data_IF_405143464680
#
_entry.id   IF_405143464680
#
_cell.length_a   1.000
_cell.length_b   1.000
_cell.length_c   1.000
_cell.angle_alpha   90.00
_cell.angle_beta   90.00
_cell.angle_gamma   90.00
#
_symmetry.space_group_name_H-M   'P 1'
#
loop_
_entity.id
_entity.type
_entity.pdbx_description
1 polymer ?
#
# COMPACT_ATOMS: atom_id res chain seq x y z
N UNK A 1 3.73 -40.88 -18.57
CA UNK A 1 3.90 -40.30 -17.36
C UNK A 1 3.32 -39.22 -18.46
N UNK A 2 1.64 -38.85 -18.76
CA UNK A 2 1.35 -38.21 -19.40
C UNK A 2 1.57 -36.14 -19.31
N UNK A 3 2.28 -35.76 -20.06
CA UNK A 3 2.35 -34.41 -20.06
C UNK A 3 0.76 -33.48 -20.36
N UNK A 4 0.17 -32.94 -18.78
CA UNK A 4 -0.49 -32.09 -18.75
C UNK A 4 -0.50 -30.85 -18.56
N UNK A 5 0.51 -30.53 -18.83
CA UNK A 5 0.63 -28.57 -19.08
C UNK A 5 0.80 -28.13 -20.41
N UNK A 6 -0.33 -27.54 -20.63
CA UNK A 6 -0.68 -26.49 -21.67
C UNK A 6 -1.33 -26.81 -22.71
N UNK A 7 -2.65 -26.87 -22.14
CA UNK A 7 -3.99 -26.76 -23.19
C UNK A 7 -5.32 -25.70 -22.13
N UNK A 8 -4.95 -24.48 -23.54
CA UNK A 8 -5.73 -23.34 -22.67
C UNK A 8 -7.17 -23.27 -21.90
N UNK A 9 -7.24 -23.58 -20.60
CA UNK A 9 -8.27 -23.85 -19.80
C UNK A 9 -9.05 -22.39 -20.54
N UNK A 10 -9.74 -22.49 -21.35
CA UNK A 10 -11.17 -22.09 -21.62
C UNK A 10 -11.45 -20.61 -20.90
N UNK A 11 -11.29 -19.81 -21.64
CA UNK A 11 -11.99 -17.95 -21.58
C UNK A 11 -13.16 -18.24 -21.38
N UNK A 12 -13.98 -18.29 -20.67
CA UNK A 12 -15.06 -18.07 -20.09
C UNK A 12 -14.98 -16.93 -20.17
N UNK A 13 -15.74 -15.56 -20.59
CA UNK A 13 -15.65 -14.27 -20.01
C UNK A 13 -15.40 -14.13 -18.67
N UNK A 14 -14.31 -13.26 -17.84
CA UNK A 14 -14.47 -13.49 -16.49
C UNK A 14 -15.55 -12.89 -15.97
N UNK A 15 -16.61 -12.03 -16.81
CA UNK A 15 -17.45 -11.34 -16.68
C UNK A 15 -18.47 -12.07 -16.53
N UNK A 16 -19.05 -13.17 -17.24
CA UNK A 16 -19.86 -13.74 -17.24
C UNK A 16 -19.94 -14.65 -16.23
N UNK A 17 -18.39 -14.96 -15.93
CA UNK A 17 -18.50 -15.97 -14.72
C UNK A 17 -18.76 -15.26 -13.37
N UNK A 18 -18.61 -13.77 -12.96
CA UNK A 18 -18.65 -12.97 -12.10
C UNK A 18 -20.26 -12.52 -11.73
N UNK A 19 -20.93 -12.76 -13.29
CA UNK A 19 -21.97 -12.41 -13.23
C UNK A 19 -22.38 -13.60 -12.92
N UNK A 20 -22.35 -15.07 -13.40
CA UNK A 20 -23.05 -16.09 -12.96
C UNK A 20 -22.97 -16.28 -11.69
N UNK A 21 -21.85 -16.00 -10.86
CA UNK A 21 -21.73 -16.42 -9.40
C UNK A 21 -22.41 -15.33 -8.65
N UNK A 22 -22.77 -14.13 -8.77
CA UNK A 22 -22.95 -13.12 -8.35
C UNK A 22 -24.69 -13.69 -8.24
N UNK A 23 -25.17 -14.40 -9.43
CA UNK A 23 -26.72 -14.55 -9.41
C UNK A 23 -27.12 -15.82 -8.80
N UNK A 24 -25.99 -17.06 -8.30
CA UNK A 24 -26.20 -17.80 -8.00
C UNK A 24 -26.44 -17.66 -6.05
N UNK A 25 -25.17 -16.69 -5.90
CA UNK A 25 -25.69 -16.66 -4.80
C UNK A 25 -26.32 -15.75 -3.89
N UNK A 26 -26.92 -14.80 -4.65
CA UNK A 26 -28.58 -14.17 -4.73
C UNK A 26 -29.30 -15.11 -4.89
N UNK A 27 -29.62 -15.56 -5.85
CA UNK A 27 -30.77 -16.54 -5.36
C UNK A 27 -30.86 -17.23 -4.83
N UNK A 28 -29.99 -18.02 -4.15
CA UNK A 28 -29.41 -18.96 -2.72
C UNK A 28 -29.72 -18.09 -1.46
N UNK A 29 -29.65 -16.92 -1.17
CA UNK A 29 -30.09 -15.85 -0.29
C UNK A 29 -28.79 -15.41 0.42
N UNK A 30 -27.68 -16.30 -0.12
CA UNK A 30 -26.44 -15.99 0.46
C UNK A 30 -25.46 -14.47 0.19
N UNK A 31 -25.95 -13.98 -0.24
CA UNK A 31 -25.64 -12.55 -0.76
C UNK A 31 -26.35 -11.60 -0.83
N UNK A 32 -26.28 -10.47 -0.62
CA UNK A 32 -27.30 -8.83 -1.21
C UNK A 32 -26.67 -8.51 -2.21
N UNK A 33 -26.83 -7.97 -3.20
CA UNK A 33 -26.48 -7.10 -4.36
C UNK A 33 -26.27 -5.73 -3.91
N UNK A 34 -26.65 -5.36 -3.11
CA UNK A 34 -26.75 -4.45 -1.94
C UNK A 34 -25.33 -3.78 -1.33
N UNK A 35 -24.98 -5.10 -0.78
CA UNK A 35 -24.40 -4.97 -0.10
C UNK A 35 -22.74 -5.10 -0.92
N UNK A 36 -22.65 -6.20 -2.16
CA UNK A 36 -21.62 -5.76 -2.35
C UNK A 36 -21.03 -4.19 -3.43
N UNK A 37 -22.33 -3.63 -3.72
CA UNK A 37 -22.18 -2.28 -4.34
C UNK A 37 -21.65 -1.23 -3.36
N UNK A 38 -22.27 -1.15 -1.74
CA UNK A 38 -21.40 -0.55 -0.88
C UNK A 38 -19.84 -1.18 -0.83
N UNK A 39 -19.42 -2.35 -0.97
CA UNK A 39 -18.34 -2.14 -0.48
C UNK A 39 -17.33 -1.70 -1.75
N UNK A 40 -17.86 -2.07 -3.32
CA UNK A 40 -16.76 -1.69 -4.26
C UNK A 40 -17.21 0.09 -4.34
N UNK A 41 -17.78 0.29 -3.60
CA UNK A 41 -17.83 2.13 -3.18
C UNK A 41 -17.18 2.51 -2.36
N UNK A 42 -16.98 1.66 -0.86
CA UNK A 42 -15.99 2.02 -0.50
C UNK A 42 -14.82 2.03 -0.76
N UNK A 43 -14.25 0.66 -1.33
CA UNK A 43 -13.08 0.88 -1.82
C UNK A 43 -12.31 1.50 -3.04
N UNK A 44 -13.53 2.50 -3.53
CA UNK A 44 -13.38 2.77 -4.85
C UNK A 44 -13.35 4.70 -4.56
N UNK A 45 -14.38 4.91 -4.16
CA UNK A 45 -14.24 6.25 -3.65
C UNK A 45 -13.92 6.79 -2.14
N UNK A 46 -13.85 5.79 -1.27
CA UNK A 46 -13.64 6.92 -0.10
C UNK A 46 -12.32 5.59 1.04
N UNK A 47 -11.81 4.60 0.73
CA UNK A 47 -11.05 4.54 0.88
C UNK A 47 -9.95 4.48 -0.05
N UNK A 48 -8.61 5.47 0.35
CA UNK A 48 -7.09 5.49 -0.54
C UNK A 48 -6.28 6.09 0.00
N UNK A 49 -5.33 6.18 -0.44
CA UNK A 49 -3.57 6.45 -0.25
C UNK A 49 -4.27 8.09 0.60
N UNK A 50 -4.92 8.99 0.06
CA UNK A 50 -5.04 10.47 0.93
C UNK A 50 -4.80 9.53 2.65
N UNK A 51 -5.96 8.77 2.95
CA UNK A 51 -5.36 8.71 4.27
C UNK A 51 -3.93 8.36 5.09
N UNK A 52 -3.34 7.17 4.44
CA UNK A 52 -1.78 7.56 4.58
C UNK A 52 -1.44 9.02 4.65
N UNK A 53 -1.41 9.40 3.25
CA UNK A 53 -1.01 11.14 3.36
C UNK A 53 -1.04 11.84 4.59
N UNK A 54 -2.41 11.97 4.88
CA UNK A 54 -2.75 12.63 6.61
C UNK A 54 -2.24 12.28 7.62
N UNK A 55 -1.75 10.43 7.83
CA UNK A 55 -0.48 9.94 9.09
C UNK A 55 0.63 10.55 9.03
N UNK A 56 1.16 10.30 7.46
CA UNK A 56 2.19 11.35 7.23
C UNK A 56 2.63 12.90 7.45
N UNK A 57 1.95 13.16 6.64
CA UNK A 57 1.95 14.71 7.08
C UNK A 57 1.71 14.73 8.46
N UNK A 58 0.82 14.90 9.14
CA UNK A 58 0.73 14.83 10.86
C UNK A 58 1.67 14.59 11.28
N UNK A 59 2.99 13.56 10.90
CA UNK A 59 3.64 12.90 12.01
C UNK A 59 5.10 13.72 11.59
N UNK A 60 5.21 14.64 10.48
CA UNK A 60 5.98 15.43 9.53
C UNK A 60 6.05 16.69 10.69
N UNK A 61 4.37 17.06 11.34
CA UNK A 61 4.25 18.58 11.53
C UNK A 61 4.24 18.09 13.30
N UNK A 62 4.09 17.14 13.62
CA UNK A 62 3.72 16.99 15.23
C UNK A 62 4.17 15.65 15.29
N UNK A 63 6.26 16.02 16.80
CA UNK A 63 7.03 15.12 16.95
C UNK A 63 6.72 14.13 17.70
N UNK A 64 5.60 13.91 18.66
CA UNK A 64 4.73 13.54 19.78
C UNK A 64 3.75 12.20 18.74
N UNK A 65 3.23 12.86 17.97
CA UNK A 65 2.06 11.87 16.50
C UNK A 65 3.20 11.07 16.35
N UNK A 66 4.41 11.69 15.91
CA UNK A 66 5.83 10.81 14.81
C UNK A 66 5.99 9.77 16.35
N UNK A 67 6.03 10.16 17.46
CA UNK A 67 6.85 9.19 18.38
C UNK A 67 5.93 8.02 18.47
N UNK A 68 4.39 8.57 19.09
CA UNK A 68 3.32 7.21 18.84
C UNK A 68 3.16 6.43 17.50
N UNK A 69 3.53 6.99 16.24
CA UNK A 69 3.43 6.21 14.98
C UNK A 69 4.04 5.38 15.16
N UNK A 70 5.06 5.68 15.58
CA UNK A 70 6.38 4.78 15.27
C UNK A 70 6.22 3.55 16.50
N UNK A 71 5.45 3.98 17.60
CA UNK A 71 5.72 3.24 18.71
C UNK A 71 4.66 1.96 18.42
N UNK A 72 3.51 2.58 17.87
CA UNK A 72 2.45 1.78 18.12
C UNK A 72 0.90 2.60 16.86
N UNK A 73 1.52 2.19 15.64
CA UNK A 73 1.51 2.10 14.27
C UNK A 73 0.12 2.05 14.42
N UNK A 74 -1.13 1.04 15.03
CA UNK A 74 -2.43 0.95 15.10
C UNK A 74 -3.22 1.64 15.80
N UNK A 75 -2.29 1.75 17.15
CA UNK A 75 -3.13 3.04 17.75
C UNK A 75 -3.06 4.72 17.16
N UNK A 76 -2.00 4.55 16.79
CA UNK A 76 -2.10 6.22 16.06
C UNK A 76 -2.73 6.27 14.88
N UNK A 77 -2.57 5.49 13.88
CA UNK A 77 -2.95 5.42 12.92
C UNK A 77 -5.17 5.52 13.21
N UNK A 78 -5.35 4.79 14.15
CA UNK A 78 -6.80 4.68 14.72
C UNK A 78 -7.12 6.36 15.27
N UNK A 79 -6.03 6.99 15.71
CA UNK A 79 -6.31 8.47 16.44
C UNK A 79 -6.84 8.98 15.05
N UNK A 80 -6.95 9.24 13.95
CA UNK A 80 -7.33 9.92 12.68
C UNK A 80 -8.48 9.24 12.16
N UNK A 81 -8.97 7.89 12.81
CA UNK A 81 -10.41 7.46 12.08
C UNK A 81 -10.11 6.31 11.41
N UNK A 82 -8.91 6.03 11.03
CA UNK A 82 -8.30 4.83 9.51
C UNK A 82 -7.86 3.54 10.35
N UNK A 83 -9.12 2.59 10.22
CA UNK A 83 -9.46 1.59 10.85
C UNK A 83 -10.23 0.55 9.84
N UNK A 84 -9.57 -0.98 10.24
CA UNK A 84 -10.37 -1.86 9.19
C UNK A 84 -9.90 -3.11 9.17
N UNK A 85 -10.37 -3.66 7.74
CA UNK A 85 -10.00 -4.81 6.69
C UNK A 85 -8.63 -4.84 6.74
N UNK A 86 -7.74 -5.66 6.53
CA UNK A 86 -6.18 -5.35 6.12
C UNK A 86 -5.70 -4.48 7.12
N UNK A 87 -5.48 -3.92 8.04
CA UNK A 87 -5.09 -3.35 9.10
C UNK A 87 -5.39 -2.88 10.49
N UNK A 88 -5.54 -4.17 10.46
CA UNK A 88 -6.18 -4.27 11.98
C UNK A 88 -4.93 -4.25 13.03
N UNK A 89 -3.58 -4.76 12.60
CA UNK A 89 -2.06 -4.49 12.94
C UNK A 89 -1.30 -3.88 12.14
N UNK A 90 -0.86 -2.29 12.72
CA UNK A 90 -0.44 -1.62 11.43
C UNK A 90 1.41 -0.68 12.03
N UNK A 91 2.24 -1.34 11.11
CA UNK A 91 3.24 -1.32 11.73
C UNK A 91 4.29 0.13 10.63
N UNK A 92 4.12 0.97 11.10
CA UNK A 92 5.32 2.37 10.32
C UNK A 92 6.82 2.01 10.50
N UNK A 93 6.93 2.28 9.43
CA UNK A 93 8.75 1.86 9.05
C UNK A 93 9.34 3.18 8.12
N UNK A 94 9.91 4.22 9.52
CA UNK A 94 10.54 5.15 8.74
C UNK A 94 12.04 4.98 7.90
N UNK A 95 11.29 6.07 6.80
CA UNK A 95 13.04 6.19 6.53
C UNK A 95 13.83 7.50 7.14
N UNK A 96 15.17 6.86 6.78
CA UNK A 96 16.34 8.23 7.35
C UNK A 96 17.52 8.02 6.29
N UNK A 97 18.52 8.96 6.04
CA UNK A 97 19.19 8.38 5.23
C UNK A 97 20.19 7.88 4.91
N UNK A 98 20.34 6.55 6.21
CA UNK A 98 20.80 5.59 6.16
C UNK A 98 20.20 4.75 6.17
N UNK A 99 18.45 4.12 5.95
CA UNK A 99 17.28 3.65 5.93
C UNK A 99 16.52 4.20 4.61
N UNK A 100 16.63 3.22 3.65
CA UNK A 100 15.54 3.26 2.82
C UNK A 100 14.73 1.63 3.04
N UNK A 101 13.30 2.04 3.50
CA UNK A 101 12.17 1.05 3.34
C UNK A 101 11.36 1.01 2.24
N UNK A 102 11.06 -0.30 2.16
CA UNK A 102 10.11 -0.58 0.79
C UNK A 102 9.08 -1.91 1.41
N UNK A 103 7.95 -2.05 1.06
CA UNK A 103 6.99 -3.11 1.69
C UNK A 103 6.65 -4.13 0.58
N UNK A 104 6.29 -5.32 0.55
CA UNK A 104 6.16 -6.08 -0.73
C UNK A 104 4.91 -7.35 0.04
N UNK A 105 4.33 -7.89 -0.71
CA UNK A 105 3.70 -9.22 -0.63
C UNK A 105 3.96 -10.32 -1.52
N UNK A 106 5.32 -10.71 -0.99
CA UNK A 106 5.60 -11.80 -1.78
C UNK A 106 4.69 -13.09 -2.41
N UNK A 107 4.04 -13.68 -1.60
CA UNK A 107 2.85 -14.68 -1.60
C UNK A 107 1.63 -14.39 -2.47
N UNK A 108 1.29 -13.28 -2.21
CA UNK A 108 -0.18 -12.80 -3.29
C UNK A 108 -0.18 -10.92 -3.57
N UNK A 109 -0.78 -10.17 -2.42
CA UNK A 109 -0.95 -8.86 -2.35
C UNK A 109 -1.52 -8.09 -1.24
N UNK A 110 -1.06 -8.63 0.19
CA UNK A 110 -1.00 -8.29 1.45
C UNK A 110 -0.71 -6.49 1.77
N UNK A 111 -1.71 -5.81 1.86
CA UNK A 111 -1.44 -4.52 1.86
C UNK A 111 -2.35 -3.91 2.69
N UNK A 112 -1.52 -2.34 3.64
CA UNK A 112 -2.81 -2.07 4.47
C UNK A 112 -3.72 -1.06 4.26
N UNK A 113 -4.94 -1.58 3.81
CA UNK A 113 -6.28 -1.01 2.68
C UNK A 113 -6.48 0.10 3.69
N UNK A 114 -6.88 0.38 4.92
CA UNK A 114 -7.55 1.36 5.39
C UNK A 114 -6.66 3.00 5.28
N UNK A 115 -5.76 2.72 5.28
CA UNK A 115 -4.16 3.77 4.92
C UNK A 115 -3.82 3.89 3.29
N UNK A 116 -3.79 2.55 2.51
CA UNK A 116 -3.47 2.60 1.29
C UNK A 116 -4.08 2.81 0.33
N UNK A 117 -5.57 2.11 0.54
CA UNK A 117 -6.02 1.44 -0.55
C UNK A 117 -6.25 0.08 -0.86
N UNK A 118 -6.89 -0.18 -2.29
CA UNK A 118 -5.88 -1.44 -2.45
C UNK A 118 -4.76 -1.44 -3.57
N UNK A 119 -4.15 -2.20 -3.51
CA UNK A 119 -2.42 -2.39 -3.78
C UNK A 119 -2.83 -2.20 -5.98
N UNK A 120 -1.83 -1.11 -5.88
CA UNK A 120 -1.92 -0.75 -7.16
C UNK A 120 -1.24 -2.26 -8.54
N UNK A 121 -1.36 -2.70 -9.19
CA UNK A 121 -1.35 -3.56 -10.15
C UNK A 121 -0.27 -3.92 -10.16
N UNK A 122 1.12 -3.12 -10.44
CA UNK A 122 2.31 -3.72 -10.66
C UNK A 122 2.91 -4.19 -9.53
N UNK A 123 1.68 -3.77 -7.84
CA UNK A 123 2.36 -4.59 -6.72
C UNK A 123 1.51 -5.75 -6.53
N UNK A 124 1.42 -6.66 -7.64
CA UNK A 124 0.82 -7.88 -7.47
C UNK A 124 1.13 -8.74 -8.30
N UNK A 125 2.18 -8.29 -9.74
CA UNK A 125 2.34 -8.67 -10.46
C UNK A 125 3.55 -8.92 -10.01
N UNK A 126 3.98 -10.31 -10.45
CA UNK A 126 5.21 -11.36 -10.19
C UNK A 126 6.42 -10.51 -10.60
N UNK A 127 6.81 -9.85 -11.50
CA UNK A 127 8.21 -9.17 -11.85
C UNK A 127 8.16 -8.11 -10.29
N UNK A 128 7.52 -7.66 -9.69
CA UNK A 128 7.82 -6.97 -8.16
C UNK A 128 7.88 -7.98 -7.07
N UNK A 129 7.26 -8.91 -7.14
CA UNK A 129 6.75 -9.49 -5.89
C UNK A 129 8.28 -10.73 -5.84
N UNK A 130 8.41 -11.10 -7.01
CA UNK A 130 9.48 -11.89 -7.18
C UNK A 130 11.13 -11.22 -6.46
N UNK A 131 11.29 -10.21 -7.46
CA UNK A 131 12.55 -9.32 -7.47
C UNK A 131 12.94 -8.41 -6.57
N UNK A 132 11.97 -7.71 -5.81
CA UNK A 132 12.25 -6.87 -4.61
C UNK A 132 12.95 -7.56 -3.77
N UNK A 133 12.95 -8.45 -3.34
CA UNK A 133 13.60 -9.17 -2.14
C UNK A 133 14.58 -9.73 -2.48
N UNK A 134 15.31 -9.76 -3.85
CA UNK A 134 16.54 -10.33 -4.47
C UNK A 134 17.31 -9.03 -4.29
N UNK A 135 16.91 -8.42 -5.38
CA UNK A 135 17.61 -6.93 -5.90
C UNK A 135 16.81 -5.66 -5.40
N UNK A 136 16.77 -5.25 -4.68
CA UNK A 136 15.44 -3.89 -4.32
C UNK A 136 16.26 -3.10 -4.67
N UNK A 137 17.38 -2.95 -5.16
CA UNK A 137 17.56 -1.60 -5.66
C UNK A 137 17.88 -1.13 -7.43
N UNK A 138 17.93 -2.27 -7.78
CA UNK A 138 17.71 -2.31 -9.40
C UNK A 138 16.21 -2.26 -9.55
N UNK A 139 15.39 -3.01 -8.94
CA UNK A 139 13.62 -2.49 -8.98
C UNK A 139 13.35 -1.17 -8.50
N UNK A 140 14.20 -0.46 -7.46
CA UNK A 140 13.76 0.64 -7.18
C UNK A 140 14.42 1.50 -8.40
N UNK A 141 15.56 1.37 -8.81
CA UNK A 141 15.71 2.08 -10.55
C UNK A 141 14.95 2.15 -11.08
N UNK A 142 14.21 1.04 -12.04
CA UNK A 142 12.98 0.95 -12.49
C UNK A 142 11.77 2.17 -12.08
N UNK A 143 11.72 2.16 -11.19
CA UNK A 143 10.93 3.26 -10.64
C UNK A 143 11.66 4.70 -10.47
N UNK A 144 12.55 4.82 -11.19
CA UNK A 144 13.27 6.41 -11.25
C UNK A 144 13.72 6.09 -9.79
N UNK A 145 14.18 5.45 -8.65
CA UNK A 145 14.63 5.78 -7.09
C UNK A 145 15.99 5.40 -7.34
N UNK A 146 17.05 6.27 -6.98
CA UNK A 146 18.57 6.04 -6.99
C UNK A 146 18.82 6.10 -5.26
N UNK A 147 19.22 5.41 -4.68
CA UNK A 147 20.03 5.62 -3.37
C UNK A 147 21.60 5.28 -3.32
N UNK A 148 21.88 6.38 -2.55
CA UNK A 148 23.67 6.12 -2.69
C UNK A 148 23.90 4.32 -2.04
N UNK A 149 25.22 3.89 -2.68
CA UNK A 149 25.71 2.61 -1.43
C UNK A 149 25.78 2.08 -0.52
N UNK A 150 25.88 3.56 0.22
CA UNK A 150 25.85 3.57 2.07
C UNK A 150 24.58 3.50 2.15
N UNK A 151 23.86 3.86 1.89
CA UNK A 151 21.94 3.48 2.19
C UNK A 151 21.77 2.07 2.04
N UNK A 152 21.05 1.58 3.54
CA UNK A 152 20.58 0.20 3.61
C UNK A 152 19.02 0.37 3.19
N UNK A 153 19.26 -0.55 2.23
CA UNK A 153 17.48 -1.05 1.90
C UNK A 153 17.26 -2.14 2.74
N UNK A 154 15.91 -2.15 3.27
CA UNK A 154 15.26 -2.68 4.27
C UNK A 154 13.88 -3.33 3.45
N UNK A 155 13.44 -4.41 2.80
CA UNK A 155 12.22 -5.12 2.80
C UNK A 155 11.50 -5.36 3.71
N UNK A 156 9.89 -4.84 3.36
CA UNK A 156 9.09 -5.98 4.48
C UNK A 156 8.47 -6.52 3.92
N UNK A 157 8.44 -7.68 3.88
CA UNK A 157 7.15 -9.10 3.14
C UNK A 157 6.24 -9.01 4.34
N UNK A 158 4.87 -8.47 3.91
CA UNK A 158 3.64 -8.52 4.28
C UNK A 158 3.21 -10.52 4.13
N UNK A 159 3.65 -11.27 4.99
CA UNK A 159 3.59 -12.70 5.01
C UNK A 159 2.73 -13.38 6.03
N UNK A 160 2.03 -12.45 6.90
CA UNK A 160 1.79 -12.63 8.10
C UNK A 160 0.32 -11.60 8.25
N UNK A 161 -0.60 -11.01 9.73
CA UNK A 161 -1.34 -10.29 9.40
C UNK A 161 -0.79 -8.58 9.99
N UNK A 162 0.70 -8.98 9.96
CA UNK A 162 0.84 -6.99 10.07
C UNK A 162 1.09 -6.14 8.36
N UNK A 163 0.67 -5.44 8.73
CA UNK A 163 0.94 -4.52 7.24
C UNK A 163 1.34 -3.25 7.94
N UNK A 164 2.42 -2.95 6.68
CA UNK A 164 3.37 -1.78 6.79
C UNK A 164 3.24 -0.90 6.14
N UNK A 165 3.74 0.32 6.64
CA UNK A 165 3.07 1.34 5.82
C UNK A 165 4.52 2.02 5.94
N UNK A 166 5.65 2.90 4.74
CA UNK A 166 6.99 3.80 4.80
C UNK A 166 6.30 5.24 5.53
N UNK A 167 6.80 5.20 6.40
CA UNK A 167 7.26 7.04 7.26
C UNK A 167 8.05 7.70 5.74
N UNK A 168 7.96 7.98 5.06
CA UNK A 168 9.23 8.78 3.99
C UNK A 168 9.52 9.69 5.25
N UNK A 169 10.59 10.34 4.03
CA UNK A 169 11.16 11.80 5.15
C UNK A 169 10.58 13.01 4.02
N UNK A 170 10.61 13.93 4.93
CA UNK A 170 10.02 14.87 4.83
C UNK A 170 10.90 15.87 3.55
N UNK A 171 10.50 15.98 2.47
CA UNK A 171 11.35 16.66 1.43
C UNK A 171 11.88 18.34 1.71
N UNK A 172 12.63 18.82 1.61
CA UNK A 172 13.67 20.19 1.85
C UNK A 172 12.54 21.12 0.98
N UNK A 173 12.76 22.64 1.76
CA UNK A 173 11.93 23.43 1.35
C UNK A 173 10.47 23.44 1.39
N UNK A 174 9.70 22.66 2.24
CA UNK A 174 8.54 22.30 2.73
C UNK A 174 8.78 22.99 4.04
N UNK A 175 9.55 23.74 5.05
CA UNK A 175 9.04 24.46 5.98
C UNK A 175 8.36 25.53 5.98
N UNK A 176 7.34 25.30 7.17
CA UNK A 176 5.99 26.28 7.03
C UNK A 176 4.82 25.76 6.52
N UNK A 177 5.23 24.81 5.34
CA UNK A 177 4.02 24.54 5.21
C UNK A 177 2.65 23.82 5.86
N UNK A 178 1.69 24.41 5.84
CA UNK A 178 0.21 23.22 6.50
C UNK A 178 0.35 21.85 5.90
N UNK A 179 -0.34 21.34 7.03
CA UNK A 179 -0.51 19.66 6.83
C UNK A 179 -1.28 19.42 5.42
N UNK A 180 -2.37 20.23 5.32
CA UNK A 180 -3.03 20.29 4.09
C UNK A 180 -2.08 20.51 2.65
N UNK A 181 -1.23 20.93 2.91
CA UNK A 181 -0.03 21.34 1.88
C UNK A 181 0.89 20.17 1.36
N UNK A 182 1.42 19.89 2.46
CA UNK A 182 2.19 18.18 3.01
C UNK A 182 1.45 17.02 2.48
N UNK A 183 0.35 16.69 2.48
CA UNK A 183 -0.63 16.03 2.04
C UNK A 183 -0.68 15.79 0.32
N UNK A 184 -0.59 17.04 -0.16
CA UNK A 184 -0.72 17.04 -2.04
C UNK A 184 1.00 16.77 -2.10
N UNK A 185 1.83 16.21 -1.20
CA UNK A 185 3.07 15.87 -2.09
C UNK A 185 3.63 14.27 -1.64
N UNK A 186 2.71 13.86 -0.14
CA UNK A 186 2.87 12.83 -0.03
C UNK A 186 1.96 11.43 -1.69
N UNK A 187 2.85 10.90 -1.94
CA UNK A 187 2.38 9.89 -2.59
C UNK A 187 1.88 8.40 -2.29
N UNK A 188 1.44 7.51 -2.78
CA UNK A 188 1.38 6.35 -2.59
C UNK A 188 2.60 5.33 -2.61
N UNK A 189 3.16 5.75 -3.69
CA UNK A 189 4.37 4.94 -4.19
C UNK A 189 5.74 5.49 -3.24
N UNK A 190 5.46 6.51 -2.43
CA UNK A 190 6.63 6.94 -1.08
C UNK A 190 5.80 6.52 0.23
N UNK A 191 4.87 5.78 0.16
CA UNK A 191 4.19 5.24 1.60
C UNK A 191 4.45 3.64 1.36
N UNK A 192 4.84 3.35 -0.10
CA UNK A 192 5.19 1.79 -0.19
C UNK A 192 6.73 1.90 -0.40
N UNK A 193 7.46 2.68 -0.36
CA UNK A 193 9.06 2.92 -0.40
C UNK A 193 9.67 2.72 -2.00
N UNK A 194 8.48 2.89 -2.86
CA UNK A 194 8.87 2.64 -4.06
C UNK A 194 8.79 4.18 -5.15
N UNK A 195 9.15 5.16 -4.28
CA UNK A 195 9.51 6.44 -4.45
C UNK A 195 9.71 7.59 -3.62
N UNK A 196 9.78 8.79 -3.69
CA UNK A 196 10.04 9.64 -2.92
C UNK A 196 8.92 10.74 -2.78
N UNK A 197 8.01 11.08 -1.68
CA UNK A 197 7.45 12.83 -2.25
C UNK A 197 7.69 13.48 -3.15
N UNK A 198 6.60 14.29 -3.64
CA UNK A 198 7.43 15.21 -4.74
C UNK A 198 8.41 16.35 -3.83
N UNK A 199 8.94 16.61 -4.37
CA UNK A 199 9.48 18.46 -4.08
C UNK A 199 8.45 19.15 -4.46
N UNK A 200 8.07 20.21 -3.69
CA UNK A 200 7.11 21.60 -3.56
C UNK A 200 7.93 22.06 -5.25
N UNK A 201 8.71 22.30 -5.73
CA UNK A 201 9.56 23.02 -6.83
C UNK A 201 9.55 22.20 -8.15
N UNK A 202 8.93 20.60 -8.11
CA UNK A 202 8.57 20.03 -9.38
C UNK A 202 7.96 20.27 -10.48
#
# INVERSE_FOLDING_TARGET
>A
MHDIHDEGRYTTDIALRVKAMESLLVEKNLLDAKAVDKIVDLYQNKIGPRNGARVVARAWTDPDYRTRLLEDGTAAVAELGYTGVQGEEMVVVANTDAVHNVTVCTLCSCYPWPTLGLPPNWYKEAPYRSRVVIDPRSVLAEFGVTLPETTQVRVWDSNAELRYMVLPMRPEGTEGMSEDELVALITRDSMIGTGFPLSPSA
#
